data_IF_609919301196
#
_entry.id   IF_609919301196
#
_cell.length_a   1.000
_cell.length_b   1.000
_cell.length_c   1.000
_cell.angle_alpha   90.00
_cell.angle_beta   90.00
_cell.angle_gamma   90.00
#
_symmetry.space_group_name_H-M   'P 1'
#
loop_
_entity.id
_entity.type
_entity.pdbx_description
1 polymer ?
#
# COMPACT_ATOMS: atom_id res chain seq x y z
N UNK A 1 11.35 15.85 9.69
CA UNK A 1 10.80 17.58 9.25
C UNK A 1 10.42 17.32 7.93
N UNK A 2 8.95 17.34 6.92
CA UNK A 2 7.68 17.29 7.64
C UNK A 2 6.86 16.22 6.93
N UNK A 3 6.66 15.24 7.68
CA UNK A 3 5.51 14.18 7.44
C UNK A 3 4.52 14.03 7.96
N UNK A 4 4.38 15.47 8.51
CA UNK A 4 3.23 15.77 9.76
C UNK A 4 1.74 16.64 9.19
N UNK A 5 1.83 16.83 7.41
CA UNK A 5 0.66 17.89 7.01
C UNK A 5 -0.20 17.71 6.17
N UNK A 6 0.17 15.99 5.15
CA UNK A 6 -1.21 16.01 4.25
C UNK A 6 -1.89 14.92 3.95
N UNK A 7 -2.27 14.61 5.63
CA UNK A 7 -3.54 14.06 5.18
C UNK A 7 -5.13 14.07 6.11
N UNK A 8 -4.82 14.97 7.01
CA UNK A 8 -5.90 14.97 8.01
C UNK A 8 -7.14 15.69 7.53
N UNK A 9 -7.53 15.68 6.46
CA UNK A 9 -8.87 17.14 5.91
C UNK A 9 -9.90 15.90 5.57
N UNK A 10 -9.56 14.53 5.76
CA UNK A 10 -11.14 13.69 5.36
C UNK A 10 -11.36 12.53 6.15
N UNK A 11 -11.27 12.55 7.45
CA UNK A 11 -11.51 11.95 8.20
C UNK A 11 -12.40 12.68 9.82
N UNK A 12 -13.46 13.14 9.11
CA UNK A 12 -14.02 13.68 10.20
C UNK A 12 -15.10 12.07 10.59
N UNK A 13 -15.32 11.10 11.27
CA UNK A 13 -16.50 10.70 12.29
C UNK A 13 -15.38 8.93 12.64
N UNK A 14 -14.74 9.05 13.02
CA UNK A 14 -14.41 7.36 13.88
C UNK A 14 -14.31 7.82 15.48
N UNK A 15 -15.27 7.62 16.25
CA UNK A 15 -15.72 7.76 17.47
C UNK A 15 -14.89 6.98 18.39
N UNK A 16 -13.89 6.93 19.41
CA UNK A 16 -12.57 6.28 19.66
C UNK A 16 -14.45 5.54 20.55
N UNK A 17 -13.54 3.96 20.58
CA UNK A 17 -13.77 2.98 21.89
C UNK A 17 -12.28 2.39 22.06
N UNK A 18 -12.23 3.11 23.08
CA UNK A 18 -10.95 2.32 24.19
C UNK A 18 -11.23 1.05 24.67
N UNK A 19 -10.54 -0.39 24.34
CA UNK A 19 -10.23 -0.88 25.33
C UNK A 19 -8.89 -1.18 25.64
N UNK A 20 -8.66 -1.63 26.84
CA UNK A 20 -7.24 -1.87 27.39
C UNK A 20 -6.83 -2.67 27.40
N UNK A 21 -5.43 -2.80 26.72
CA UNK A 21 -4.21 -4.04 26.59
C UNK A 21 -4.06 -4.40 27.72
N UNK A 22 -4.28 -5.73 28.11
CA UNK A 22 -3.83 -6.54 29.13
C UNK A 22 -2.07 -6.73 28.99
N UNK A 23 -1.47 -6.81 29.87
CA UNK A 23 0.23 -7.85 29.92
C UNK A 23 -0.38 -8.99 29.89
N UNK A 24 -0.17 -9.84 28.75
CA UNK A 24 0.13 -11.20 28.68
C UNK A 24 1.50 -11.52 28.49
N UNK A 25 2.07 -12.50 29.39
CA UNK A 25 3.26 -13.28 29.95
C UNK A 25 3.70 -13.89 28.38
N UNK A 26 5.48 -13.88 28.61
CA UNK A 26 6.26 -14.03 26.95
C UNK A 26 6.20 -15.24 27.85
N UNK A 27 5.62 -16.41 27.31
CA UNK A 27 6.43 -17.74 26.99
C UNK A 27 6.62 -18.34 26.04
N UNK A 28 8.45 -18.40 26.24
CA UNK A 28 9.44 -19.51 25.94
C UNK A 28 8.94 -20.38 24.67
N UNK A 29 7.49 -21.09 25.20
CA UNK A 29 7.01 -21.93 23.71
C UNK A 29 6.59 -21.23 22.41
N UNK A 30 6.25 -20.44 22.18
CA UNK A 30 6.18 -19.64 20.77
C UNK A 30 7.29 -19.20 20.25
N UNK A 31 8.69 -19.56 20.53
CA UNK A 31 10.06 -19.35 20.00
C UNK A 31 10.64 -20.16 18.79
N UNK A 32 9.78 -21.79 19.39
CA UNK A 32 10.14 -23.11 18.62
C UNK A 32 9.32 -23.43 17.86
N UNK A 33 8.14 -23.04 17.42
CA UNK A 33 6.83 -23.36 16.33
C UNK A 33 6.60 -21.90 15.51
N UNK A 34 8.03 -22.11 14.51
CA UNK A 34 7.94 -20.22 13.35
C UNK A 34 5.87 -20.28 13.14
N UNK A 35 6.02 -19.36 13.72
CA UNK A 35 4.85 -18.11 13.10
C UNK A 35 4.81 -17.93 11.66
N UNK A 36 4.84 -19.20 10.67
CA UNK A 36 5.05 -18.67 8.69
C UNK A 36 3.56 -18.16 8.84
N UNK A 37 3.72 -16.46 8.68
CA UNK A 37 2.78 -15.15 8.58
C UNK A 37 1.94 -16.02 6.70
N UNK A 38 3.04 -16.99 6.13
CA UNK A 38 2.92 -17.31 5.07
C UNK A 38 1.82 -18.66 4.86
N UNK A 39 1.77 -19.38 5.81
CA UNK A 39 1.30 -20.99 6.02
C UNK A 39 0.21 -21.58 5.54
N UNK A 40 -0.34 -20.34 5.16
CA UNK A 40 -1.68 -20.63 4.72
C UNK A 40 -1.91 -19.54 3.19
N UNK A 41 -0.42 -19.13 2.69
CA UNK A 41 -0.32 -18.40 1.11
C UNK A 41 -0.25 -19.54 0.01
N UNK A 42 -1.33 -19.26 -1.10
CA UNK A 42 -0.80 -20.24 -2.12
C UNK A 42 0.48 -19.83 -2.95
N UNK A 43 0.17 -18.18 -2.28
CA UNK A 43 1.23 -17.68 -3.13
C UNK A 43 2.74 -17.89 -3.04
N UNK A 44 3.13 -18.32 -1.92
CA UNK A 44 4.55 -18.60 -0.71
C UNK A 44 4.85 -19.73 -1.77
N UNK A 45 3.81 -20.92 -1.84
CA UNK A 45 3.62 -21.84 -2.16
C UNK A 45 4.50 -22.20 -4.25
N UNK A 46 4.11 -21.04 -4.49
CA UNK A 46 4.34 -20.89 -6.07
C UNK A 46 5.57 -21.07 -5.99
N UNK A 47 6.41 -21.49 -7.43
CA UNK A 47 7.54 -21.67 -8.03
C UNK A 47 8.05 -20.43 -8.33
N UNK A 48 9.47 -19.57 -7.90
CA UNK A 48 9.53 -18.06 -7.73
C UNK A 48 10.37 -18.43 -9.10
N UNK A 49 11.19 -19.46 -9.40
CA UNK A 49 12.05 -19.85 -10.80
C UNK A 49 11.10 -19.31 -11.98
N UNK A 50 9.47 -19.57 -12.24
CA UNK A 50 9.08 -19.22 -13.20
C UNK A 50 8.62 -17.80 -13.65
N UNK A 51 8.62 -17.16 -11.85
CA UNK A 51 8.23 -15.77 -11.47
C UNK A 51 9.91 -15.05 -12.30
N UNK A 52 10.73 -15.37 -11.89
CA UNK A 52 11.88 -14.72 -12.06
C UNK A 52 12.39 -14.38 -13.49
N UNK A 53 11.73 -15.54 -14.26
CA UNK A 53 12.13 -15.49 -15.97
C UNK A 53 11.39 -14.37 -16.69
N UNK A 54 9.94 -14.23 -16.09
CA UNK A 54 9.23 -12.85 -16.50
C UNK A 54 9.92 -11.46 -15.97
N UNK A 55 10.11 -11.84 -14.82
CA UNK A 55 10.95 -10.52 -14.35
C UNK A 55 12.50 -10.02 -14.78
N UNK A 56 12.82 -10.92 -15.82
CA UNK A 56 14.10 -10.90 -16.44
C UNK A 56 14.13 -10.55 -17.48
N UNK A 57 12.81 -10.02 -18.33
CA UNK A 57 12.76 -9.91 -19.68
C UNK A 57 12.81 -8.26 -19.86
N UNK A 58 13.54 -7.57 -21.15
CA UNK A 58 13.79 -6.78 -21.35
C UNK A 58 13.09 -5.56 -21.08
N UNK A 59 13.24 -4.61 -20.62
CA UNK A 59 11.62 -3.31 -20.84
C UNK A 59 12.46 -2.49 -21.34
N UNK A 60 11.78 -1.81 -21.86
CA UNK A 60 12.23 -0.43 -23.48
C UNK A 60 12.39 0.47 -21.98
N UNK A 61 13.79 0.96 -22.58
CA UNK A 61 14.06 2.33 -21.71
C UNK A 61 13.60 3.29 -21.84
N UNK A 62 12.42 3.79 -22.30
CA UNK A 62 11.54 4.72 -22.14
C UNK A 62 10.68 4.57 -21.21
N UNK A 63 10.02 3.16 -20.93
CA UNK A 63 9.18 2.77 -20.18
C UNK A 63 9.34 2.78 -18.38
N UNK A 64 8.57 2.95 -17.49
CA UNK A 64 8.64 2.73 -16.30
C UNK A 64 7.48 2.36 -15.47
N UNK A 65 7.19 1.25 -14.76
CA UNK A 65 6.11 1.05 -13.68
C UNK A 65 6.30 2.22 -12.76
N UNK A 66 5.50 3.17 -12.19
CA UNK A 66 5.08 3.54 -11.21
C UNK A 66 4.13 3.36 -10.30
N UNK A 67 4.57 2.40 -8.97
CA UNK A 67 3.79 2.02 -8.09
C UNK A 67 3.35 3.43 -7.22
N UNK A 68 1.90 4.08 -7.32
CA UNK A 68 1.47 4.67 -6.22
C UNK A 68 1.10 4.00 -5.14
N UNK A 69 1.57 4.45 -3.78
CA UNK A 69 1.19 3.57 -2.47
C UNK A 69 0.33 4.68 -1.68
N UNK A 70 -0.47 4.33 -0.51
CA UNK A 70 -1.49 5.25 -0.33
C UNK A 70 -2.08 4.91 0.76
N UNK A 71 -2.59 4.96 2.13
CA UNK A 71 -3.05 4.81 3.01
C UNK A 71 -5.27 4.89 3.05
N UNK A 72 -5.24 3.61 3.55
CA UNK A 72 -7.04 3.86 3.58
C UNK A 72 -7.51 4.04 4.16
N UNK A 73 -8.82 4.24 4.26
CA UNK A 73 -9.48 4.82 5.35
C UNK A 73 -9.51 4.28 6.48
N UNK A 74 -9.04 2.83 6.85
CA UNK A 74 -8.36 2.38 8.36
C UNK A 74 -7.89 3.22 9.24
N UNK A 75 -7.09 3.91 8.29
CA UNK A 75 -5.84 4.68 8.69
C UNK A 75 -4.31 4.16 9.09
N UNK A 76 -4.16 2.63 8.62
CA UNK A 76 -3.34 2.02 9.00
C UNK A 76 -3.02 1.13 7.93
N UNK A 77 -4.33 0.59 7.00
CA UNK A 77 -4.04 -0.18 5.86
C UNK A 77 -3.26 0.56 4.36
N UNK A 78 -2.80 -0.38 3.88
CA UNK A 78 -1.71 0.32 2.88
C UNK A 78 -2.53 0.08 2.11
N UNK A 79 -2.45 0.49 0.88
CA UNK A 79 -2.77 0.12 -0.99
C UNK A 79 -1.54 0.95 -2.03
N UNK A 80 -1.68 0.41 -3.15
CA UNK A 80 -1.03 -0.10 -4.19
C UNK A 80 -1.42 -0.30 -5.13
N UNK A 81 -1.34 0.59 -6.40
CA UNK A 81 -1.64 0.09 -7.82
C UNK A 81 -0.41 0.80 -8.72
N UNK A 82 -0.58 0.00 -9.97
CA UNK A 82 0.91 0.03 -10.93
C UNK A 82 0.70 1.15 -11.88
N UNK A 83 0.94 2.07 -12.28
CA UNK A 83 0.70 2.88 -14.00
C UNK A 83 1.96 2.58 -14.38
N UNK A 84 2.16 2.31 -15.88
CA UNK A 84 3.25 2.80 -16.87
C UNK A 84 3.13 4.12 -17.11
N UNK A 85 4.40 4.78 -17.00
CA UNK A 85 4.80 5.87 -17.59
C UNK A 85 5.70 5.84 -18.98
N UNK A 86 6.10 6.81 -19.89
CA UNK A 86 6.15 6.82 -20.98
C UNK A 86 7.69 7.62 -21.16
N UNK A 87 8.16 7.87 -19.40
CA UNK A 87 9.27 8.47 -19.26
C UNK A 87 10.09 8.18 -18.45
N UNK A 88 11.07 8.04 -17.46
CA UNK A 88 11.50 8.06 -16.67
C UNK A 88 11.63 9.50 -15.71
N UNK A 89 10.55 9.87 -14.08
CA UNK A 89 10.40 10.63 -13.77
C UNK A 89 11.59 11.55 -12.85
N UNK A 90 11.99 12.67 -13.30
CA UNK A 90 13.07 13.11 -12.23
C UNK A 90 12.96 13.42 -10.52
N UNK A 91 11.87 14.19 -10.78
CA UNK A 91 11.09 15.01 -9.48
C UNK A 91 9.34 14.51 -9.61
N UNK A 92 9.24 14.77 -8.29
CA UNK A 92 7.53 14.14 -7.71
C UNK A 92 6.51 14.94 -8.65
N UNK A 93 7.00 15.93 -9.05
CA UNK A 93 5.90 16.79 -9.67
C UNK A 93 6.08 16.57 -11.39
N UNK A 94 6.84 15.78 -11.60
CA UNK A 94 6.64 14.79 -13.13
C UNK A 94 5.41 13.95 -13.09
N UNK A 95 5.21 13.49 -11.77
CA UNK A 95 4.42 12.01 -12.12
C UNK A 95 2.41 12.59 -11.66
N UNK A 96 2.10 12.27 -12.76
CA UNK A 96 0.92 12.25 -13.19
C UNK A 96 -0.17 12.31 -11.39
N UNK A 97 -0.94 13.24 -10.95
CA UNK A 97 -2.20 12.88 -10.28
C UNK A 97 -3.00 11.37 -11.13
N UNK A 98 -3.48 11.11 -10.17
CA UNK A 98 -4.31 10.04 -10.60
C UNK A 98 -5.81 9.53 -9.52
N UNK A 99 -6.17 8.71 -9.77
CA UNK A 99 -7.72 8.74 -9.16
C UNK A 99 -7.33 7.01 -8.67
N UNK A 100 -8.75 7.03 -7.69
CA UNK A 100 -8.65 5.38 -7.27
C UNK A 100 -10.50 4.94 -6.76
N UNK A 101 -11.09 3.83 -6.57
CA UNK A 101 -11.88 4.13 -6.31
C UNK A 101 -12.13 3.64 -4.61
N UNK A 102 -12.11 4.96 -3.91
CA UNK A 102 -12.25 4.98 -2.18
C UNK A 102 -13.49 4.35 -1.86
N UNK A 103 -14.33 3.86 -2.76
CA UNK A 103 -15.51 3.03 -1.87
C UNK A 103 -15.02 1.66 -1.52
N UNK A 104 -14.39 0.88 -2.16
CA UNK A 104 -13.48 -0.30 -1.82
C UNK A 104 -12.11 -0.04 -1.27
N UNK A 105 -11.91 1.49 -0.48
CA UNK A 105 -10.80 1.84 0.85
C UNK A 105 -11.41 2.36 1.77
N UNK A 106 -13.12 2.68 1.99
CA UNK A 106 -13.58 2.82 3.35
C UNK A 106 -13.39 4.81 3.55
N UNK A 107 -13.16 5.37 2.00
CA UNK A 107 -12.83 6.69 1.84
C UNK A 107 -13.97 7.44 1.21
N UNK A 108 -15.05 6.94 1.02
CA UNK A 108 -16.31 7.30 -0.06
C UNK A 108 -17.22 6.40 -0.59
N UNK A 109 -18.57 6.96 -0.15
CA UNK A 109 -19.77 6.54 -1.04
C UNK A 109 -19.61 5.78 -1.97
N UNK A 110 -20.62 4.74 -2.44
CA UNK A 110 -20.58 4.38 -4.04
C UNK A 110 -20.65 5.30 -4.99
N UNK A 111 -21.71 6.37 -4.93
CA UNK A 111 -22.74 7.09 -5.62
C UNK A 111 -21.59 8.20 -6.49
N UNK A 112 -20.60 8.25 -5.52
CA UNK A 112 -19.28 9.37 -5.92
C UNK A 112 -17.85 8.91 -5.39
N UNK A 113 -17.38 7.98 -5.91
CA UNK A 113 -16.08 6.99 -5.25
C UNK A 113 -15.01 7.61 -5.49
N UNK A 114 -14.84 8.16 -6.64
CA UNK A 114 -13.34 8.91 -7.37
C UNK A 114 -12.72 9.97 -6.18
N UNK A 115 -11.66 8.95 -5.61
CA UNK A 115 -10.77 10.04 -4.87
C UNK A 115 -9.15 9.86 -5.76
N UNK A 116 -8.55 11.28 -5.35
CA UNK A 116 -7.43 11.18 -6.02
C UNK A 116 -6.53 10.99 -5.50
N UNK A 117 -5.49 10.80 -5.88
CA UNK A 117 -4.22 10.61 -5.49
C UNK A 117 -2.76 11.66 -6.15
N UNK A 118 -2.26 12.76 -5.09
CA UNK A 118 -1.76 13.50 -5.45
C UNK A 118 -0.05 12.92 -5.41
N UNK A 119 1.30 13.07 -5.95
CA UNK A 119 2.10 12.31 -5.35
C UNK A 119 3.03 13.30 -4.51
N UNK A 120 3.55 12.80 -3.42
CA UNK A 120 4.33 13.71 -2.30
C UNK A 120 5.82 13.46 -2.01
N UNK A 121 6.34 11.98 -2.42
CA UNK A 121 7.40 11.50 -2.40
C UNK A 121 7.74 10.20 -3.33
N UNK A 122 8.74 10.58 -3.63
CA UNK A 122 9.57 9.66 -4.61
C UNK A 122 10.69 8.37 -4.39
N UNK A 123 11.21 7.56 -4.69
CA UNK A 123 12.09 6.69 -3.83
C UNK A 123 12.83 5.71 -5.54
#
# INVERSE_FOLDING_TARGET
MLIHHFQQQYCQKCSRSSSSLSKGGFSLVNFLVGNSLLHNSPNSAMSKTVLNKYLALPVPENRVQATYIWIDGTGGGIRAKDRTLNFVPKEVTDLPIWNYDGSSCYQSEGSNSDTFLHPVAMF
#
